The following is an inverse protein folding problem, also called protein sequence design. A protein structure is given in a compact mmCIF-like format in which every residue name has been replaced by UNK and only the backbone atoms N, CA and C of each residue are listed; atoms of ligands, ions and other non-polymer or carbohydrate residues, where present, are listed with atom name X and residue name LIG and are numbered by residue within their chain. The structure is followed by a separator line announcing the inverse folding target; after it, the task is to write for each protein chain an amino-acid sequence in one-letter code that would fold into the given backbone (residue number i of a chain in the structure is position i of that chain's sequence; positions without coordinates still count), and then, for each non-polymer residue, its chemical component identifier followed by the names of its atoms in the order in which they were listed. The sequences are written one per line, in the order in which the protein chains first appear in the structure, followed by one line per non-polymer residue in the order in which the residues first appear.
data_IF_932271023933
#
_entry.id   IF_932271023933
#
_cell.length_a   1.000
_cell.length_b   1.000
_cell.length_c   1.000
_cell.angle_alpha   90.00
_cell.angle_beta   90.00
_cell.angle_gamma   90.00
#
_symmetry.space_group_name_H-M   'P 1'
#
loop_
_entity.id
_entity.type
_entity.pdbx_description
1 polymer ?
#
# COMPACT_ATOMS: atom_id res chain seq x y z
N UNK A 1 46.87 65.84 -5.35
CA UNK A 1 47.91 64.50 -5.22
C UNK A 1 47.17 63.80 -4.82
N UNK A 2 46.84 62.25 -5.39
CA UNK A 2 46.39 60.82 -5.12
C UNK A 2 46.00 61.04 -4.11
N UNK A 3 44.91 60.23 -3.68
CA UNK A 3 44.55 58.43 -3.91
C UNK A 3 43.52 58.09 -3.77
N UNK A 4 42.82 57.46 -4.33
CA UNK A 4 41.61 56.66 -5.04
C UNK A 4 41.87 55.87 -4.21
N UNK A 5 40.74 55.59 -3.24
CA UNK A 5 40.76 54.17 -2.55
C UNK A 5 38.88 53.27 -3.07
N UNK A 6 39.59 52.33 -3.95
CA UNK A 6 38.15 51.27 -4.35
C UNK A 6 38.02 50.57 -3.22
N UNK A 7 37.00 50.76 -2.35
CA UNK A 7 37.09 49.59 -1.87
C UNK A 7 35.82 48.22 -2.29
N UNK A 8 36.53 47.05 -2.84
CA UNK A 8 35.71 45.76 -3.27
C UNK A 8 35.40 45.13 -2.12
N UNK A 9 33.82 45.67 -1.54
CA UNK A 9 33.11 44.38 -1.36
C UNK A 9 33.32 43.02 -1.63
N UNK A 10 33.92 42.04 -1.23
CA UNK A 10 33.91 40.74 -1.64
C UNK A 10 32.64 40.19 -1.01
N UNK A 11 31.58 40.09 -1.94
CA UNK A 11 30.44 38.93 -1.40
C UNK A 11 30.56 37.68 -1.04
N UNK A 12 30.80 36.85 -0.43
CA UNK A 12 31.01 35.84 0.23
C UNK A 12 29.53 34.82 0.43
N UNK A 13 29.51 34.09 -1.09
CA UNK A 13 27.93 33.63 -1.07
C UNK A 13 28.48 32.26 -0.45
N UNK A 14 27.70 32.18 0.73
CA UNK A 14 27.92 31.15 1.43
C UNK A 14 27.26 29.62 0.55
N UNK A 15 27.53 28.85 0.15
CA UNK A 15 26.98 27.99 -0.28
C UNK A 15 27.06 27.04 0.68
N UNK A 16 25.29 26.95 1.33
CA UNK A 16 24.61 25.83 1.91
C UNK A 16 24.29 24.61 1.38
N UNK A 17 24.85 23.55 1.34
CA UNK A 17 24.83 22.45 0.68
C UNK A 17 23.24 22.00 0.99
N UNK A 18 22.57 22.02 -0.12
CA UNK A 18 21.13 21.65 0.13
C UNK A 18 21.71 20.03 0.20
N UNK A 19 21.32 19.58 1.31
CA UNK A 19 21.08 18.07 1.67
C UNK A 19 19.63 17.57 0.93
N UNK A 20 20.32 17.26 -0.52
CA UNK A 20 19.53 16.77 -0.88
C UNK A 20 19.40 15.11 0.11
N UNK A 21 17.60 15.14 0.68
CA UNK A 21 17.09 13.99 1.32
C UNK A 21 16.89 13.10 -0.53
N UNK A 22 17.39 12.25 -0.04
CA UNK A 22 17.75 11.13 -0.71
C UNK A 22 16.05 10.21 -0.67
N UNK A 23 14.61 10.58 -1.14
CA UNK A 23 13.87 10.15 -0.72
C UNK A 23 14.07 8.44 -1.09
N UNK A 24 13.68 7.92 0.03
CA UNK A 24 14.39 6.03 0.42
C UNK A 24 13.88 5.69 -0.68
N UNK A 25 14.52 5.27 -1.99
CA UNK A 25 14.03 4.23 -2.92
C UNK A 25 13.66 2.80 -2.94
N UNK A 26 13.44 2.41 -1.39
CA UNK A 26 13.81 1.07 -0.87
C UNK A 26 12.28 0.71 -0.85
N UNK A 27 12.15 -0.63 -1.44
CA UNK A 27 10.76 -1.44 -1.39
C UNK A 27 10.91 -2.38 -0.54
N UNK A 28 9.39 -2.91 0.06
CA UNK A 28 9.07 -3.62 1.03
C UNK A 28 8.64 -5.25 0.33
N UNK A 29 9.32 -6.39 0.38
CA UNK A 29 9.30 -7.35 0.33
C UNK A 29 8.62 -8.48 0.91
N UNK A 30 7.63 -9.28 0.77
CA UNK A 30 7.33 -10.23 1.91
C UNK A 30 7.55 -11.23 0.92
N UNK A 31 7.95 -12.56 1.82
CA UNK A 31 8.25 -13.84 0.84
C UNK A 31 7.64 -15.02 1.51
N UNK A 32 6.83 -15.87 0.67
CA UNK A 32 6.16 -16.95 1.31
C UNK A 32 6.62 -18.45 0.47
N UNK A 33 6.59 -19.11 1.53
CA UNK A 33 6.74 -20.57 1.43
C UNK A 33 5.68 -21.27 0.99
N UNK A 34 5.10 -21.56 -0.60
CA UNK A 34 4.13 -22.47 -0.85
C UNK A 34 3.96 -23.97 -1.69
N UNK A 35 5.17 -24.41 -1.25
CA UNK A 35 5.63 -25.79 -1.42
C UNK A 35 6.08 -26.77 -0.23
N UNK A 36 4.83 -27.76 -0.62
CA UNK A 36 4.59 -28.50 0.70
C UNK A 36 5.75 -30.05 0.69
N UNK A 37 6.26 -30.15 2.04
CA UNK A 37 7.05 -30.99 2.55
C UNK A 37 8.45 -30.87 2.41
N UNK A 38 8.84 -29.83 1.93
CA UNK A 38 10.06 -29.25 1.60
C UNK A 38 10.42 -28.23 2.58
N UNK A 39 11.66 -27.87 3.28
CA UNK A 39 12.47 -26.93 4.29
C UNK A 39 13.05 -26.44 3.23
N UNK A 40 13.41 -24.69 3.40
CA UNK A 40 14.30 -24.74 2.15
C UNK A 40 15.10 -23.82 2.88
N UNK A 41 16.36 -23.36 2.01
CA UNK A 41 17.59 -22.14 2.03
C UNK A 41 17.33 -21.33 1.17
N UNK A 42 17.08 -19.69 1.40
CA UNK A 42 16.96 -19.09 0.13
C UNK A 42 18.35 -18.05 0.21
N UNK A 43 18.60 -17.67 -0.51
CA UNK A 43 19.72 -16.80 -0.75
C UNK A 43 19.85 -16.03 -1.51
N UNK A 44 19.85 -14.39 -1.05
CA UNK A 44 20.05 -13.56 -2.17
C UNK A 44 20.81 -12.88 -2.24
N UNK A 45 21.36 -12.98 -4.09
CA UNK A 45 22.53 -12.77 -4.60
C UNK A 45 23.95 -13.43 -3.86
N UNK A 46 23.31 -14.68 -3.40
CA UNK A 46 24.56 -15.62 -3.15
C UNK A 46 24.16 -15.27 -1.25
N UNK A 47 24.06 -14.61 -0.76
CA UNK A 47 24.02 -14.54 0.80
C UNK A 47 22.58 -15.70 0.89
N UNK A 48 23.05 -16.10 2.19
CA UNK A 48 21.69 -16.86 2.94
C UNK A 48 20.97 -15.80 4.22
N UNK A 49 19.97 -15.85 3.41
CA UNK A 49 18.96 -14.63 3.83
C UNK A 49 18.02 -15.18 5.17
N UNK A 50 17.57 -16.64 4.26
CA UNK A 50 16.29 -17.11 4.89
C UNK A 50 16.83 -18.41 5.41
N UNK A 51 17.11 -19.26 6.29
CA UNK A 51 17.15 -20.37 6.62
C UNK A 51 15.61 -21.16 7.47
N UNK A 52 15.86 -22.61 6.96
CA UNK A 52 14.92 -23.63 7.60
C UNK A 52 13.69 -22.74 7.40
N UNK A 53 13.43 -22.42 5.98
CA UNK A 53 11.95 -21.91 5.62
C UNK A 53 11.14 -22.74 5.58
N UNK A 54 10.09 -22.99 6.21
CA UNK A 54 9.29 -24.19 5.93
C UNK A 54 7.35 -23.53 5.58
N UNK A 55 6.61 -24.89 5.28
CA UNK A 55 5.44 -24.67 4.30
C UNK A 55 4.48 -23.46 4.92
N UNK A 56 3.72 -22.62 3.86
CA UNK A 56 2.39 -21.91 4.78
C UNK A 56 3.63 -20.69 5.67
N UNK A 57 5.18 -20.63 5.75
CA UNK A 57 5.48 -19.50 6.09
C UNK A 57 5.43 -18.35 5.95
N UNK A 58 4.65 -16.53 6.19
CA UNK A 58 5.13 -15.39 5.59
C UNK A 58 5.46 -14.99 6.80
N UNK A 59 6.75 -14.19 5.57
CA UNK A 59 7.75 -13.51 6.27
C UNK A 59 7.34 -11.91 6.74
N UNK A 60 7.86 -11.16 8.23
CA UNK A 60 7.38 -9.52 8.00
C UNK A 60 8.08 -9.16 6.50
N UNK A 61 7.57 -8.23 6.13
CA UNK A 61 8.34 -7.54 5.22
C UNK A 61 9.36 -6.93 5.46
N UNK A 62 10.40 -7.55 4.68
CA UNK A 62 11.70 -7.05 4.56
C UNK A 62 11.47 -5.77 3.21
N UNK A 63 12.74 -4.35 4.20
CA UNK A 63 13.13 -3.50 3.40
C UNK A 63 13.88 -3.55 2.64
N UNK A 64 14.28 -3.30 1.46
CA UNK A 64 15.12 -3.69 0.04
C UNK A 64 15.44 -2.34 -0.70
N UNK A 65 16.76 -2.11 -0.78
CA UNK A 65 16.87 -0.99 -1.88
C UNK A 65 16.35 -1.30 -3.37
N UNK A 66 15.61 -0.66 -4.27
CA UNK A 66 15.55 -1.15 -5.70
C UNK A 66 17.01 -1.56 -6.30
N UNK A 67 16.88 -2.47 -6.95
CA UNK A 67 17.57 -3.63 -7.28
C UNK A 67 17.71 -4.72 -8.67
N UNK A 68 17.85 -5.55 -8.95
CA UNK A 68 17.76 -6.89 -9.51
C UNK A 68 18.40 -8.10 -8.33
N UNK A 69 17.66 -8.91 -7.90
CA UNK A 69 18.22 -9.57 -7.08
C UNK A 69 18.22 -10.90 -7.61
N UNK A 70 19.59 -11.60 -7.90
CA UNK A 70 19.72 -12.71 -7.77
C UNK A 70 18.99 -13.67 -6.83
N UNK A 71 17.98 -14.85 -6.64
CA UNK A 71 17.07 -15.45 -5.44
C UNK A 71 17.36 -17.26 -6.06
N UNK A 72 18.37 -17.90 -5.04
CA UNK A 72 18.25 -18.96 -5.24
C UNK A 72 17.68 -19.98 -4.12
N UNK A 73 17.12 -20.67 -4.11
CA UNK A 73 16.25 -22.05 -3.48
C UNK A 73 17.01 -23.50 -3.31
N UNK A 74 17.62 -23.53 -2.13
CA UNK A 74 18.18 -25.11 -1.97
C UNK A 74 17.32 -25.58 -0.94
N UNK A 75 17.33 -26.99 -0.90
CA UNK A 75 17.06 -28.19 -0.25
C UNK A 75 17.63 -27.67 1.18
N UNK A 76 16.91 -27.43 2.86
CA UNK A 76 17.17 -27.00 4.08
C UNK A 76 18.57 -28.70 4.31
N UNK A 77 19.43 -27.95 4.25
CA UNK A 77 20.92 -28.42 5.14
C UNK A 77 21.86 -28.37 3.72
N UNK A 78 20.94 -28.26 2.36
CA UNK A 78 21.85 -28.33 1.14
C UNK A 78 23.04 -28.21 1.02
N UNK A 79 24.16 -28.43 0.63
CA UNK A 79 25.88 -27.35 0.21
C UNK A 79 25.31 -26.93 -1.06
N UNK A 80 25.24 -25.60 -0.98
CA UNK A 80 25.48 -24.52 -2.04
C UNK A 80 26.42 -24.86 -3.30
N UNK A 81 27.84 -25.36 -2.66
CA UNK A 81 28.59 -25.41 -3.06
C UNK A 81 29.24 -26.72 -3.96
N UNK A 82 28.08 -28.16 -3.63
CA UNK A 82 28.09 -28.94 -4.12
C UNK A 82 27.23 -29.03 -4.85
N UNK A 83 26.13 -28.76 -5.01
CA UNK A 83 24.97 -28.73 -6.21
C UNK A 83 24.42 -27.60 -6.66
N UNK A 84 23.31 -27.86 -7.61
CA UNK A 84 22.26 -26.54 -8.59
C UNK A 84 21.32 -26.40 -7.45
N UNK A 85 21.08 -25.49 -7.61
CA UNK A 85 19.97 -24.99 -6.74
C UNK A 85 18.44 -25.83 -7.05
N UNK A 86 17.69 -26.04 -6.13
CA UNK A 86 16.06 -26.42 -6.65
C UNK A 86 15.87 -25.17 -7.81
N UNK A 87 15.56 -24.16 -7.31
CA UNK A 87 14.57 -23.10 -8.48
C UNK A 87 15.96 -21.91 -7.87
N UNK A 88 16.02 -21.67 -9.47
CA UNK A 88 16.70 -20.04 -9.22
C UNK A 88 16.17 -19.22 -10.38
N UNK A 89 16.11 -17.90 -10.05
CA UNK A 89 15.82 -16.66 -10.33
C UNK A 89 15.97 -15.64 -10.35
N UNK A 90 15.97 -14.36 -11.34
CA UNK A 90 16.26 -12.77 -11.01
C UNK A 90 15.28 -12.36 -11.31
N UNK A 91 15.00 -11.67 -10.28
CA UNK A 91 13.81 -10.40 -9.53
C UNK A 91 14.19 -8.69 -9.60
N UNK A 92 13.83 -8.06 -10.42
CA UNK A 92 13.84 -6.85 -10.44
C UNK A 92 12.70 -6.20 -9.45
N UNK A 93 13.26 -5.66 -8.38
CA UNK A 93 12.23 -4.61 -7.18
C UNK A 93 12.25 -3.20 -7.82
N UNK A 94 11.23 -2.33 -8.31
CA UNK A 94 11.66 -1.16 -8.83
C UNK A 94 11.36 -0.75 -7.66
N UNK A 95 11.97 0.78 -7.36
CA UNK A 95 11.72 1.82 -6.20
C UNK A 95 10.29 1.72 -5.73
N UNK A 96 10.27 1.69 -4.53
CA UNK A 96 9.30 2.16 -3.62
C UNK A 96 8.06 0.91 -3.75
N UNK A 97 8.65 -0.52 -4.65
CA UNK A 97 7.38 -1.44 -4.51
C UNK A 97 6.83 -1.66 -3.81
N UNK A 98 5.91 -2.37 -3.49
CA UNK A 98 5.61 -3.37 -2.18
C UNK A 98 5.61 -4.51 -3.29
N UNK A 99 6.70 -5.56 -2.74
CA UNK A 99 6.20 -6.86 -3.60
C UNK A 99 5.95 -8.15 -2.50
N UNK A 100 5.19 -9.48 -3.19
CA UNK A 100 5.49 -10.56 -2.56
C UNK A 100 6.33 -11.73 -3.78
N UNK A 101 7.30 -12.15 -3.16
CA UNK A 101 7.61 -13.31 -3.93
C UNK A 101 7.60 -14.87 -3.08
N UNK A 102 6.75 -15.72 -3.55
CA UNK A 102 6.30 -16.98 -3.20
C UNK A 102 6.77 -17.91 -4.41
N UNK A 103 7.39 -18.82 -3.80
CA UNK A 103 8.09 -20.08 -4.21
C UNK A 103 6.88 -21.23 -4.14
N UNK A 104 6.43 -21.57 -4.99
CA UNK A 104 4.99 -22.23 -5.19
C UNK A 104 4.70 -23.41 -6.21
N UNK A 105 4.43 -24.41 -6.27
CA UNK A 105 3.41 -25.28 -7.57
C UNK A 105 3.11 -24.99 -8.41
N UNK A 106 3.27 -24.72 -9.81
CA UNK A 106 2.91 -24.67 -10.64
C UNK A 106 1.54 -25.93 -11.24
N UNK A 107 0.68 -24.94 -11.98
CA UNK A 107 -0.55 -26.26 -12.08
C UNK A 107 -0.36 -27.50 -12.64
N UNK A 108 1.27 -27.99 -12.93
CA UNK A 108 1.20 -29.25 -13.04
C UNK A 108 2.09 -30.25 -12.16
N UNK A 109 2.30 -29.22 -10.97
CA UNK A 109 2.93 -30.02 -9.18
C UNK A 109 4.50 -29.25 -9.74
N UNK A 110 5.11 -28.53 -10.81
CA UNK A 110 6.37 -28.48 -10.30
C UNK A 110 7.05 -27.23 -9.89
N UNK A 111 8.16 -26.71 -8.52
CA UNK A 111 8.24 -25.74 -8.36
C UNK A 111 8.65 -24.68 -9.04
N UNK A 112 7.84 -23.36 -8.99
CA UNK A 112 8.13 -22.00 -9.15
C UNK A 112 8.37 -21.32 -7.82
N UNK A 113 8.96 -19.59 -8.60
CA UNK A 113 8.60 -18.39 -7.94
C UNK A 113 7.91 -17.83 -8.95
N UNK A 114 6.91 -17.36 -8.09
CA UNK A 114 5.75 -16.03 -8.58
C UNK A 114 6.48 -14.74 -8.03
N UNK A 115 6.23 -13.80 -8.55
CA UNK A 115 6.40 -12.43 -8.02
C UNK A 115 5.07 -11.51 -8.81
N UNK A 116 4.77 -10.74 -7.62
CA UNK A 116 3.80 -9.64 -7.43
C UNK A 116 4.50 -8.48 -6.86
N UNK A 117 3.89 -7.43 -7.70
CA UNK A 117 4.31 -5.88 -7.11
C UNK A 117 2.18 -6.31 -6.55
N UNK A 118 2.27 -5.41 -5.46
CA UNK A 118 1.18 -5.36 -4.33
C UNK A 118 0.93 -4.18 -4.79
N UNK A 119 -0.82 -4.23 -5.38
CA UNK A 119 -1.42 -2.44 -5.18
C UNK A 119 -1.40 -2.03 -3.70
N UNK A 120 -0.91 -1.13 -3.82
CA UNK A 120 -1.08 -0.31 -2.41
C UNK A 120 -1.65 1.33 -2.60
N UNK A 121 -2.57 1.54 -3.62
CA UNK A 121 -3.20 2.65 -4.06
C UNK A 121 -4.54 2.82 -2.98
N UNK A 122 -4.74 3.52 -2.87
CA UNK A 122 -6.11 3.98 -1.50
C UNK A 122 -7.09 3.35 -2.27
N UNK A 123 -7.69 2.76 -1.44
CA UNK A 123 -9.08 2.31 -1.38
C UNK A 123 -10.09 3.62 -1.01
N UNK A 124 -11.10 3.38 -1.73
CA UNK A 124 -12.76 4.42 -1.33
C UNK A 124 -12.73 4.50 0.27
N UNK A 125 -13.70 5.43 1.25
CA UNK A 125 -13.92 5.33 1.98
C UNK A 125 -15.05 4.29 2.34
N UNK A 126 -15.34 3.35 3.25
CA UNK A 126 -16.33 2.33 3.49
C UNK A 126 -15.53 0.82 3.15
N UNK A 127 -14.84 0.98 1.81
CA UNK A 127 -14.29 0.23 1.58
C UNK A 127 -12.70 -0.69 1.93
N UNK A 128 -12.48 -2.01 1.46
CA UNK A 128 -11.46 -2.53 1.74
C UNK A 128 -11.07 -3.04 0.25
N UNK A 129 -9.82 -3.53 -0.19
CA UNK A 129 -9.33 -4.79 -1.37
C UNK A 129 -9.25 -6.28 -0.89
N UNK A 130 -9.94 -6.79 -1.75
CA UNK A 130 -9.20 -8.34 -1.64
C UNK A 130 -8.58 -8.90 -2.86
N UNK A 131 -7.41 -9.17 -2.79
CA UNK A 131 -6.46 -9.76 -3.39
C UNK A 131 -6.46 -11.12 -3.53
N UNK A 132 -7.08 -11.95 -4.77
CA UNK A 132 -6.52 -13.52 -4.44
C UNK A 132 -5.51 -14.04 -5.29
N UNK A 133 -4.51 -14.61 -4.70
CA UNK A 133 -3.91 -15.43 -6.04
C UNK A 133 -3.73 -16.88 -5.72
N UNK A 134 -3.95 -17.56 -6.93
CA UNK A 134 -3.76 -18.93 -7.19
C UNK A 134 -2.55 -19.36 -7.40
N UNK A 135 -1.92 -19.88 -6.91
CA UNK A 135 -0.98 -20.49 -6.73
C UNK A 135 0.04 -22.28 -6.50
N UNK A 136 -1.61 -22.95 -6.43
CA UNK A 136 -1.34 -24.32 -5.35
C UNK A 136 -1.74 -25.04 -7.11
N UNK A 137 -0.89 -25.72 -7.03
CA UNK A 137 -1.02 -27.68 -8.09
C UNK A 137 -2.76 -27.83 -8.13
N UNK A 138 -3.46 -26.72 -8.81
CA UNK A 138 -4.77 -27.87 -9.54
C UNK A 138 -5.53 -27.11 -10.45
N UNK A 139 -6.55 -27.30 -10.83
CA UNK A 139 -7.09 -26.69 -12.07
C UNK A 139 -7.22 -25.32 -11.38
N UNK A 140 -8.22 -24.61 -12.51
CA UNK A 140 -8.71 -22.71 -12.18
C UNK A 140 -9.56 -23.10 -11.39
N UNK A 141 -10.24 -22.34 -10.73
CA UNK A 141 -11.12 -22.06 -9.56
C UNK A 141 -12.35 -20.63 -9.80
N UNK A 142 -13.38 -21.15 -9.07
CA UNK A 142 -14.00 -19.82 -8.87
C UNK A 142 -14.03 -19.86 -7.60
N UNK A 143 -13.92 -18.30 -6.60
CA UNK A 143 -14.05 -17.72 -6.03
C UNK A 143 -15.26 -17.44 -5.48
N UNK A 144 -16.04 -17.77 -4.93
CA UNK A 144 -17.31 -17.02 -4.25
C UNK A 144 -17.14 -16.35 -2.94
N UNK A 145 -18.10 -15.30 -2.63
CA UNK A 145 -18.13 -14.44 -1.53
C UNK A 145 -20.20 -14.85 -1.00
N UNK A 146 -20.06 -15.21 -0.12
CA UNK A 146 -21.80 -16.20 0.03
C UNK A 146 -22.09 -17.04 -1.24
N UNK A 147 -23.18 -16.12 -1.75
CA UNK A 147 -24.11 -16.83 -2.97
C UNK A 147 -23.50 -15.80 -4.43
N UNK A 148 -22.27 -15.45 -4.42
CA UNK A 148 -22.08 -14.56 -5.61
C UNK A 148 -20.59 -14.72 -6.05
N UNK A 149 -20.76 -15.27 -7.06
CA UNK A 149 -18.86 -14.91 -7.52
C UNK A 149 -18.31 -14.09 -7.06
N UNK A 150 -17.20 -13.64 -6.68
CA UNK A 150 -16.21 -12.96 -6.86
C UNK A 150 -15.49 -12.83 -7.63
N UNK A 151 -14.30 -13.88 -7.99
CA UNK A 151 -14.00 -14.06 -9.22
C UNK A 151 -14.57 -15.61 -9.51
N UNK A 152 -13.82 -15.74 -10.98
CA UNK A 152 -14.58 -17.06 -12.07
C UNK A 152 -13.32 -17.35 -12.74
N UNK A 153 -13.16 -18.25 -13.01
CA UNK A 153 -12.00 -18.77 -13.82
C UNK A 153 -10.93 -18.60 -13.71
N UNK A 154 -10.02 -18.70 -12.22
CA UNK A 154 -8.72 -17.99 -12.13
C UNK A 154 -7.89 -19.44 -12.49
N UNK A 155 -6.78 -19.05 -13.51
CA UNK A 155 -5.99 -20.14 -13.51
C UNK A 155 -5.12 -19.96 -12.29
N UNK A 156 -3.97 -21.02 -12.59
CA UNK A 156 -2.97 -20.92 -11.75
C UNK A 156 -1.73 -20.45 -12.31
N UNK A 157 -1.63 -19.25 -11.59
CA UNK A 157 -0.18 -18.41 -11.78
C UNK A 157 -0.83 -16.39 -11.82
N UNK A 158 -1.99 -16.83 -11.98
CA UNK A 158 -2.75 -15.40 -11.70
C UNK A 158 -3.46 -14.94 -9.98
N UNK A 159 -3.83 -13.57 -10.57
CA UNK A 159 -4.45 -12.83 -9.59
C UNK A 159 -6.05 -12.29 -9.95
N UNK A 160 -6.71 -12.33 -9.38
CA UNK A 160 -8.26 -11.47 -9.07
C UNK A 160 -7.96 -10.52 -8.10
N UNK A 161 -8.74 -8.64 -8.47
CA UNK A 161 -8.52 -8.23 -7.54
C UNK A 161 -9.71 -7.39 -7.30
N UNK A 162 -10.17 -7.30 -6.17
CA UNK A 162 -11.63 -6.04 -6.09
C UNK A 162 -11.83 -5.47 -4.88
N UNK A 163 -12.34 -4.33 -5.34
CA UNK A 163 -12.43 -3.83 -3.54
C UNK A 163 -13.84 -3.34 -3.47
N UNK A 164 -14.08 -4.32 -1.95
CA UNK A 164 -15.65 -4.25 -1.41
C UNK A 164 -15.60 -3.31 -0.46
N UNK A 165 -16.96 -3.72 -0.05
CA UNK A 165 -17.47 -2.66 1.38
C UNK A 165 -16.38 -3.40 2.43
N UNK A 166 -16.10 -2.88 3.48
CA UNK A 166 -15.45 -3.32 4.56
C UNK A 166 -16.88 -4.49 5.33
N UNK A 167 -16.00 -5.36 6.10
CA UNK A 167 -16.79 -6.32 6.51
C UNK A 167 -16.02 -8.01 6.43
N UNK A 168 -16.88 -8.82 6.92
CA UNK A 168 -16.47 -10.66 6.98
C UNK A 168 -17.66 -11.04 5.87
N UNK A 169 -16.26 -11.82 4.89
CA UNK A 169 -17.48 -12.80 4.00
C UNK A 169 -17.16 -13.87 4.15
N UNK A 170 -17.89 -14.67 3.93
CA UNK A 170 -17.66 -16.53 4.16
C UNK A 170 -17.56 -16.21 2.29
N UNK A 171 -16.05 -17.08 2.62
CA UNK A 171 -15.12 -17.25 0.99
C UNK A 171 -14.91 -18.72 1.34
N UNK A 172 -15.73 -19.38 0.00
CA UNK A 172 -15.69 -20.48 -0.60
C UNK A 172 -14.17 -20.71 -2.30
N UNK A 173 -13.69 -21.61 -2.21
CA UNK A 173 -12.79 -21.87 -3.37
C UNK A 173 -13.61 -23.29 -3.76
N UNK A 174 -14.10 -23.26 -5.11
CA UNK A 174 -14.21 -24.56 -5.53
C UNK A 174 -13.93 -24.26 -7.22
N UNK A 175 -13.33 -25.67 -8.00
CA UNK A 175 -13.49 -25.80 -9.40
C UNK A 175 -13.93 -24.97 -10.00
N UNK A 176 -13.49 -24.23 -11.10
CA UNK A 176 -14.11 -23.58 -12.30
C UNK A 176 -15.29 -23.81 -12.82
N UNK A 177 -16.61 -23.49 -12.94
CA UNK A 177 -17.77 -23.82 -13.45
C UNK A 177 -18.59 -24.83 -12.54
N UNK A 178 -17.96 -25.16 -11.64
CA UNK A 178 -18.75 -25.52 -10.18
C UNK A 178 -19.00 -25.11 -9.10
N UNK A 179 -20.09 -25.87 -8.17
CA UNK A 179 -20.16 -25.45 -6.88
C UNK A 179 -19.78 -25.89 -5.81
N UNK A 180 -19.74 -27.87 -6.26
CA UNK A 180 -18.72 -28.39 -5.50
C UNK A 180 -17.86 -29.43 -5.89
N UNK A 181 -16.73 -30.38 -5.70
CA UNK A 181 -16.38 -30.10 -4.27
C UNK A 181 -16.01 -28.50 -3.47
N UNK A 182 -16.05 -28.12 -2.53
CA UNK A 182 -16.03 -26.67 -1.76
C UNK A 182 -14.46 -27.82 -1.25
N UNK A 183 -13.44 -26.88 -1.91
CA UNK A 183 -11.58 -27.03 -1.69
C UNK A 183 -11.52 -26.25 -0.24
N UNK A 184 -12.12 -25.07 0.00
CA UNK A 184 -11.69 -24.46 0.88
C UNK A 184 -12.80 -23.33 1.44
N UNK A 185 -13.01 -23.47 2.47
CA UNK A 185 -13.65 -22.75 3.58
C UNK A 185 -13.40 -21.60 4.42
N UNK A 186 -13.41 -20.49 4.38
CA UNK A 186 -13.56 -19.74 5.59
C UNK A 186 -14.40 -18.09 5.85
N UNK A 187 -14.68 -17.55 7.11
CA UNK A 187 -14.92 -15.87 7.01
C UNK A 187 -13.21 -15.38 6.84
N UNK A 188 -13.66 -14.24 5.85
CA UNK A 188 -12.36 -13.55 6.10
C UNK A 188 -12.86 -12.28 6.01
N UNK A 189 -12.43 -11.76 7.11
CA UNK A 189 -12.66 -10.12 7.70
C UNK A 189 -11.74 -9.16 6.89
N UNK A 190 -12.24 -8.22 6.30
CA UNK A 190 -11.87 -7.40 5.41
C UNK A 190 -12.01 -5.79 6.01
N UNK A 191 -11.29 -5.28 6.55
CA UNK A 191 -10.80 -3.89 7.30
C UNK A 191 -11.03 -2.81 5.79
N UNK A 192 -11.54 -1.59 6.26
CA UNK A 192 -11.70 -0.82 5.69
C UNK A 192 -10.26 -0.30 5.54
N UNK A 193 -9.95 0.25 4.25
CA UNK A 193 -8.06 0.98 4.22
C UNK A 193 -6.87 -0.04 4.33
N UNK A 194 -7.23 -1.36 3.90
CA UNK A 194 -6.81 -2.44 3.38
C UNK A 194 -7.10 -3.12 2.60
N UNK A 195 -5.82 -4.03 2.13
CA UNK A 195 -5.82 -5.15 1.10
C UNK A 195 -5.44 -6.55 1.93
N UNK A 196 -5.83 -7.01 1.77
CA UNK A 196 -6.15 -8.94 2.34
C UNK A 196 -6.26 -9.51 1.12
N UNK A 197 -4.68 -9.94 0.97
CA UNK A 197 -4.50 -10.61 -0.14
C UNK A 197 -3.74 -12.18 0.46
N UNK A 198 -4.68 -13.30 -0.11
CA UNK A 198 -5.15 -14.81 -0.23
C UNK A 198 -4.22 -15.25 -1.32
N UNK A 199 -3.22 -15.97 -0.82
CA UNK A 199 -2.74 -16.86 -1.41
C UNK A 199 -2.52 -18.13 -1.88
N UNK A 200 -3.43 -19.12 -2.53
CA UNK A 200 -3.87 -20.22 -2.81
C UNK A 200 -2.49 -21.33 -2.83
N UNK A 201 -1.90 -21.90 -1.58
CA UNK A 201 -0.32 -22.66 -1.74
C UNK A 201 -0.64 -23.84 -1.83
N UNK A 202 0.26 -24.86 -2.19
CA UNK A 202 0.22 -26.01 -2.00
C UNK A 202 -0.64 -26.93 -2.99
N UNK A 203 -0.43 -28.13 -3.18
CA UNK A 203 -1.56 -29.16 -4.26
C UNK A 203 -2.82 -29.72 -3.37
N UNK A 204 -3.36 -29.66 -4.29
CA UNK A 204 -4.57 -30.05 -4.25
C UNK A 204 -4.82 -31.64 -4.48
N UNK A 205 -4.11 -32.17 -5.46
CA UNK A 205 -4.44 -33.90 -5.35
C UNK A 205 -3.40 -34.25 -4.32
N UNK A 206 -1.89 -33.55 -4.13
CA UNK A 206 -1.15 -34.00 -2.93
C UNK A 206 -1.94 -33.65 -1.57
N UNK A 207 -3.02 -33.04 -1.41
CA UNK A 207 -3.86 -33.07 0.06
C UNK A 207 -3.16 -31.80 1.10
N UNK A 208 -2.50 -31.00 0.01
CA UNK A 208 -1.58 -29.73 1.19
C UNK A 208 -2.06 -28.50 0.75
N UNK A 209 -3.22 -28.43 0.02
CA UNK A 209 -3.58 -27.44 -0.13
C UNK A 209 -4.01 -26.42 0.98
N UNK A 210 -3.71 -25.25 0.73
CA UNK A 210 -3.73 -24.00 2.06
C UNK A 210 -3.78 -22.69 1.78
N UNK A 211 -4.27 -21.86 1.91
CA UNK A 211 -4.53 -20.19 2.31
C UNK A 211 -3.73 -19.43 2.63
N UNK A 212 -2.44 -19.15 2.79
CA UNK A 212 -1.37 -18.13 2.92
C UNK A 212 -2.14 -16.41 3.14
N UNK A 213 -2.51 -16.05 4.30
CA UNK A 213 -3.51 -14.13 4.02
C UNK A 213 -2.08 -13.53 4.62
N UNK A 214 -1.97 -12.50 3.42
CA UNK A 214 -0.71 -11.47 3.95
C UNK A 214 -2.24 -10.45 3.80
N UNK A 215 -2.12 -9.00 4.88
CA UNK A 215 -2.64 -7.72 5.10
C UNK A 215 -2.04 -6.60 4.86
N UNK A 216 -2.02 -5.99 3.74
CA UNK A 216 -1.81 -4.64 3.95
C UNK A 216 -2.62 -3.50 4.18
N UNK A 217 -2.07 -2.92 5.54
CA UNK A 217 -3.46 -1.64 6.08
C UNK A 217 -2.42 -0.28 5.93
N UNK A 218 -3.55 0.53 5.87
CA UNK A 218 -3.39 2.15 5.85
C UNK A 218 -3.38 2.63 4.10
N UNK A 219 -4.46 1.62 3.41
CA UNK A 219 -4.51 2.35 2.30
C UNK A 219 -5.97 3.17 2.34
N UNK A 220 -6.07 3.74 3.69
CA UNK A 220 -7.54 4.80 3.59
C UNK A 220 -7.32 5.87 2.70
N UNK A 221 -8.55 6.17 1.65
CA UNK A 221 -8.54 7.68 1.32
C UNK A 221 -8.87 8.50 2.68
N UNK A 222 -8.10 9.55 2.17
CA UNK A 222 -8.71 10.95 3.10
C UNK A 222 -9.56 11.09 3.64
N UNK A 223 -10.53 11.61 4.65
CA UNK A 223 -12.20 11.45 4.64
C UNK A 223 -12.58 12.90 3.71
N UNK A 224 -13.48 12.91 2.99
CA UNK A 224 -14.18 13.85 2.40
C UNK A 224 -14.28 15.24 2.72
N UNK A 225 -14.38 14.93 4.00
CA UNK A 225 -15.24 16.36 4.70
C UNK A 225 -15.56 15.40 5.96
N UNK A 226 -15.35 16.65 7.10
CA UNK A 226 -16.29 16.80 8.27
C UNK A 226 -17.88 17.43 7.79
N UNK A 227 -19.25 17.01 7.87
CA UNK A 227 -19.97 17.79 7.98
C UNK A 227 -19.87 18.62 9.13
N UNK A 228 -19.02 19.97 9.02
CA UNK A 228 -19.71 21.04 10.24
C UNK A 228 -20.82 21.63 9.59
N UNK A 229 -22.24 21.31 10.36
CA UNK A 229 -23.08 21.74 10.14
C UNK A 229 -23.26 23.42 9.96
N UNK A 230 -24.28 24.17 9.23
CA UNK A 230 -24.34 25.17 9.46
C UNK A 230 -25.02 25.96 10.34
N UNK A 231 -24.62 25.63 11.63
CA UNK A 231 -24.76 26.13 12.82
C UNK A 231 -24.93 27.44 13.39
N UNK A 232 -25.50 28.21 12.16
CA UNK A 232 -25.97 29.58 12.09
C UNK A 232 -25.53 30.62 11.59
N UNK A 233 -25.97 30.43 9.98
CA UNK A 233 -25.94 31.26 9.07
C UNK A 233 -27.16 31.89 9.05
N UNK A 234 -27.59 32.67 10.49
CA UNK A 234 -28.83 33.52 10.66
C UNK A 234 -28.51 34.65 9.35
N UNK A 235 -29.30 35.09 8.77
CA UNK A 235 -29.15 35.96 7.65
C UNK A 235 -29.00 37.62 8.64
N UNK A 236 -27.71 37.63 9.31
CA UNK A 236 -27.46 39.12 9.31
C UNK A 236 -28.28 40.44 8.24
N UNK A 237 -29.54 40.27 7.96
CA UNK A 237 -30.07 41.48 7.13
C UNK A 237 -29.77 42.47 8.44
N UNK A 238 -28.65 43.02 8.19
CA UNK A 238 -28.45 44.98 8.80
C UNK A 238 -29.60 45.34 9.13
N UNK A 239 -29.76 45.17 10.03
CA UNK A 239 -30.91 46.25 10.20
C UNK A 239 -30.83 47.58 10.29
N UNK A 240 -31.51 48.22 9.07
CA UNK A 240 -31.68 49.42 9.02
C UNK A 240 -31.10 50.77 10.18
N UNK A 241 -31.88 50.68 11.24
CA UNK A 241 -31.75 51.19 12.13
C UNK A 241 -29.67 52.22 12.67
N UNK A 242 -28.91 50.75 12.30
CA UNK A 242 -28.27 51.03 13.01
C UNK A 242 -26.75 51.85 11.95
N UNK A 243 -27.59 51.99 10.68
CA UNK A 243 -27.22 52.88 9.71
C UNK A 243 -27.51 54.57 10.00
N UNK A 244 -29.02 54.70 10.85
CA UNK A 244 -29.64 55.71 10.93
C UNK A 244 -28.74 56.30 13.01
N UNK A 245 -28.22 55.27 12.81
CA UNK A 245 -27.48 55.90 14.19
C UNK A 245 -25.95 56.76 14.11
N UNK A 246 -25.48 56.10 12.93
CA UNK A 246 -23.98 56.75 12.70
C UNK A 246 -24.39 58.32 11.91
N UNK A 247 -25.07 58.74 11.47
CA UNK A 247 -26.03 59.94 10.85
C UNK A 247 -26.10 60.74 11.62
N UNK A 248 -26.91 60.61 12.67
CA UNK A 248 -27.08 61.07 13.84
C UNK A 248 -25.76 61.45 14.66
N UNK A 249 -24.40 61.19 14.80
CA UNK A 249 -22.83 61.20 15.78
C UNK A 249 -22.49 62.20 14.48
N UNK A 250 -22.77 62.28 13.37
CA UNK A 250 -21.74 63.16 12.17
C UNK A 250 -21.97 64.67 12.72
N UNK A 251 -23.44 65.02 13.39
CA UNK A 251 -24.23 66.43 12.84
C UNK A 251 -23.84 67.25 13.90
N UNK A 252 -23.20 66.11 15.13
CA UNK A 252 -22.86 67.27 16.37
C UNK A 252 -21.29 67.70 16.75
N UNK A 253 -20.66 67.18 16.06
CA UNK A 253 -18.76 67.54 15.31
C UNK A 253 -18.79 68.65 15.09
N UNK A 254 -19.67 69.33 14.13
CA UNK A 254 -19.89 70.68 13.06
C UNK A 254 -20.01 72.10 13.70
N UNK A 255 -20.55 72.07 14.77
CA UNK A 255 -20.30 73.43 15.47
C UNK A 255 -19.70 74.06 16.74
N UNK A 256 -18.25 73.10 16.92
CA UNK A 256 -18.15 73.64 17.95
C UNK A 256 -16.43 74.51 17.07
N UNK A 257 -16.40 74.17 15.79
CA UNK A 257 -14.74 74.72 15.27
C UNK A 257 -14.98 76.50 14.41
N UNK A 258 -15.92 77.03 15.23
CA UNK A 258 -15.85 78.33 14.42
C UNK A 258 -16.46 79.42 15.19
N UNK A 259 -15.43 79.56 16.41
CA UNK A 259 -15.24 81.10 17.23
C UNK A 259 -14.15 80.43 17.90
N UNK A 260 -12.76 81.55 17.12
CA UNK A 260 -11.55 81.96 17.74
C UNK A 260 -11.08 82.54 16.69
N UNK A 261 -10.82 83.47 16.22
CA UNK A 261 -9.86 84.52 15.42
C UNK A 261 -10.03 85.71 15.60
N UNK A 262 -9.52 86.41 16.63
CA UNK A 262 -9.54 87.75 16.58
C UNK A 262 -8.27 88.53 17.44
N UNK A 263 -6.98 88.72 16.49
CA UNK A 263 -6.46 89.65 17.94
C UNK A 263 -4.74 88.67 18.22
N UNK A 264 -4.22 89.04 17.48
CA UNK A 264 -2.91 90.14 17.30
C UNK A 264 -1.94 90.00 16.12
#
# INVERSE_FOLDING_TARGET
MRKAFIAIAAFALALVPAVASAQSSDGQVTVIHGIPDLAVDVYVNGGLTLEDFTFGTVTDPLTLPAADYEIEIYGADADPAAGDPALASTVTLPAGANATIIANLDGSGAPTLSVFVNDISNTDAGNGRVTARHLAAAPNVDIWAGDSPLFTDVPNGAEGVADVPAGSYPIQIVPAGATEPVVWEADVNVPEGSNVIAHAIGSLEGGSFQVAVQIISGLDSAPTGVPAGDAGLASVGSPLWLLAMVALGALMVGTAGLAVRREN
#
